data_IF_497016261062
#
_entry.id   IF_497016261062
#
_cell.length_a   1.000
_cell.length_b   1.000
_cell.length_c   1.000
_cell.angle_alpha   90.00
_cell.angle_beta   90.00
_cell.angle_gamma   90.00
#
_symmetry.space_group_name_H-M   'P 1'
#
loop_
_entity.id
_entity.type
_entity.pdbx_description
1 polymer ?
#
# COMPACT_ATOMS: atom_id res chain seq x y z
N UNK A 1 1.34 9.78 -34.82
CA UNK A 1 3.14 9.55 -34.36
C UNK A 1 3.45 10.42 -32.79
N UNK A 2 3.50 11.55 -33.34
CA UNK A 2 4.44 11.97 -31.71
C UNK A 2 3.28 11.95 -30.71
N UNK A 3 2.24 11.70 -30.74
CA UNK A 3 1.53 11.54 -29.39
C UNK A 3 1.44 9.57 -29.11
N UNK A 4 1.97 8.73 -29.76
CA UNK A 4 2.01 7.42 -29.41
C UNK A 4 3.76 7.25 -28.85
N UNK A 5 4.42 7.93 -29.42
CA UNK A 5 5.52 8.31 -28.72
C UNK A 5 6.19 8.69 -27.27
N UNK A 6 5.10 9.79 -27.17
CA UNK A 6 5.31 10.24 -26.33
C UNK A 6 4.23 9.27 -24.84
N UNK A 7 3.27 8.89 -24.98
CA UNK A 7 2.85 7.66 -24.34
C UNK A 7 3.67 6.66 -23.84
N UNK A 8 4.29 6.08 -25.32
CA UNK A 8 5.23 5.18 -24.78
C UNK A 8 6.54 5.71 -23.33
N UNK A 9 6.80 6.99 -23.99
CA UNK A 9 7.78 7.50 -23.02
C UNK A 9 7.33 7.52 -21.72
N UNK A 10 6.08 7.92 -21.50
CA UNK A 10 4.77 8.14 -20.18
C UNK A 10 4.71 6.61 -19.35
N UNK A 11 4.45 5.95 -20.29
CA UNK A 11 4.33 4.31 -20.02
C UNK A 11 5.84 3.70 -19.17
N UNK A 12 6.73 4.06 -19.81
CA UNK A 12 8.34 3.67 -18.90
C UNK A 12 8.63 4.13 -17.82
N UNK A 13 7.88 5.33 -17.86
CA UNK A 13 7.94 6.51 -16.52
C UNK A 13 7.57 6.14 -15.61
N UNK A 14 6.26 5.84 -15.86
CA UNK A 14 5.15 4.86 -14.95
C UNK A 14 5.41 3.32 -13.92
N UNK A 15 5.75 2.80 -15.18
CA UNK A 15 6.84 1.41 -14.77
C UNK A 15 7.64 1.42 -13.75
N UNK A 16 8.98 2.41 -14.19
CA UNK A 16 9.98 2.98 -13.13
C UNK A 16 9.99 2.89 -11.96
N UNK A 17 8.36 4.23 -12.04
CA UNK A 17 7.84 4.66 -11.12
C UNK A 17 7.29 3.91 -9.97
N UNK A 18 6.23 2.96 -10.69
CA UNK A 18 5.58 1.79 -9.86
C UNK A 18 6.87 0.62 -9.18
N UNK A 19 8.30 0.31 -10.34
CA UNK A 19 9.04 -0.52 -9.30
C UNK A 19 9.46 0.04 -7.80
N UNK A 20 9.89 1.18 -8.15
CA UNK A 20 10.14 2.15 -7.20
C UNK A 20 9.69 2.17 -5.77
N UNK A 21 8.28 2.53 -6.19
CA UNK A 21 7.17 2.69 -5.05
C UNK A 21 7.04 0.79 -4.61
N UNK A 22 7.05 -0.19 -5.75
CA UNK A 22 6.97 -1.63 -5.13
C UNK A 22 7.73 -1.91 -3.92
N UNK A 23 8.89 -1.31 -4.55
CA UNK A 23 10.67 -1.79 -3.79
C UNK A 23 10.32 -1.14 -2.02
N UNK A 24 9.90 -0.25 -2.04
CA UNK A 24 9.90 1.03 -0.99
C UNK A 24 8.63 0.13 -0.09
N UNK A 25 7.28 -0.22 -0.41
CA UNK A 25 6.40 -0.81 0.12
C UNK A 25 6.29 -2.20 0.42
N UNK A 26 7.20 -2.95 -0.52
CA UNK A 26 7.04 -4.44 -0.36
C UNK A 26 6.05 -5.17 -1.01
N UNK A 27 5.29 -4.55 -1.69
CA UNK A 27 4.02 -4.82 -2.21
C UNK A 27 3.80 -4.20 -3.76
N UNK A 28 3.50 -4.75 -4.88
CA UNK A 28 2.29 -4.05 -5.82
C UNK A 28 1.83 -3.07 -5.64
N UNK A 29 2.67 -1.75 -6.17
CA UNK A 29 2.20 -0.23 -6.33
C UNK A 29 0.76 -0.23 -6.43
N UNK A 30 0.06 -0.64 -6.39
CA UNK A 30 -1.77 -0.62 -6.32
C UNK A 30 -2.49 0.85 -5.54
N UNK A 31 -2.92 1.51 -5.92
CA UNK A 31 -3.29 2.79 -4.91
C UNK A 31 -4.24 2.61 -3.67
N UNK A 32 -4.46 1.57 -3.59
CA UNK A 32 -4.78 0.62 -1.99
C UNK A 32 -3.83 0.26 -1.32
N UNK A 33 -3.00 -0.18 -1.88
CA UNK A 33 -1.50 -0.69 -1.36
C UNK A 33 -0.54 0.54 -0.97
N UNK A 34 -0.63 1.29 -1.47
CA UNK A 34 0.18 2.54 -1.48
C UNK A 34 -0.27 3.03 -0.02
N UNK A 35 -2.02 3.39 -0.33
CA UNK A 35 -2.21 3.95 0.84
C UNK A 35 -2.62 3.05 2.39
N UNK A 36 -2.44 1.89 2.08
CA UNK A 36 -2.60 1.34 3.54
C UNK A 36 -0.67 1.28 3.73
N UNK A 37 -0.16 1.22 3.25
CA UNK A 37 1.39 1.47 4.01
C UNK A 37 1.43 2.74 4.51
N UNK A 38 1.10 4.08 3.37
CA UNK A 38 0.92 5.30 4.48
C UNK A 38 0.28 5.12 5.48
N UNK A 39 -1.13 4.48 6.18
CA UNK A 39 -1.84 4.27 6.84
C UNK A 39 -0.83 3.41 8.28
N UNK A 40 0.22 2.98 7.99
CA UNK A 40 0.84 1.73 8.88
C UNK A 40 2.22 2.62 9.61
N UNK A 41 2.43 3.51 8.44
CA UNK A 41 3.98 3.94 8.74
C UNK A 41 3.31 5.39 9.66
N UNK A 42 1.88 6.20 9.72
CA UNK A 42 2.10 7.28 9.79
C UNK A 42 1.19 6.88 11.35
N UNK A 43 0.26 6.18 11.12
CA UNK A 43 -0.49 5.75 12.34
C UNK A 43 -0.13 4.57 13.23
N UNK A 44 0.82 3.63 13.01
CA UNK A 44 1.26 2.61 13.25
C UNK A 44 0.36 1.71 12.98
N UNK A 45 -0.34 1.09 12.42
CA UNK A 45 -1.37 0.44 12.34
C UNK A 45 -0.85 -1.23 11.81
N UNK A 46 -0.31 -2.37 12.04
CA UNK A 46 -0.44 -3.67 11.25
C UNK A 46 -1.49 -3.92 10.27
N UNK A 47 -1.56 -3.94 9.19
CA UNK A 47 -2.16 -4.33 8.12
C UNK A 47 -1.94 -6.25 8.18
N UNK A 48 -3.43 -6.75 8.10
CA UNK A 48 -3.85 -7.96 7.81
C UNK A 48 -3.10 -8.51 6.07
N UNK A 49 -2.43 -9.56 6.01
CA UNK A 49 -2.14 -9.97 5.03
C UNK A 49 -2.92 -10.02 3.95
N UNK A 50 -4.33 -10.31 4.40
CA UNK A 50 -5.45 -11.11 3.45
C UNK A 50 -7.14 -10.80 3.50
N UNK A 51 -7.09 -9.87 2.48
CA UNK A 51 -8.08 -8.81 2.03
C UNK A 51 -9.49 -10.20 1.94
N UNK A 52 -9.31 -11.16 2.55
CA UNK A 52 -10.13 -12.39 2.88
C UNK A 52 -11.33 -12.13 3.74
N UNK A 53 -10.64 -11.19 5.07
CA UNK A 53 -11.52 -10.57 6.04
C UNK A 53 -12.40 -9.50 5.71
N UNK A 54 -13.77 -9.87 5.24
CA UNK A 54 -14.51 -8.31 4.59
C UNK A 54 -14.86 -7.66 6.06
N UNK A 55 -14.00 -6.64 6.37
CA UNK A 55 -14.47 -5.58 7.27
C UNK A 55 -13.31 -5.51 8.07
N UNK A 56 -12.26 -5.82 7.94
CA UNK A 56 -11.08 -5.83 8.93
C UNK A 56 -9.64 -5.59 8.38
N UNK A 57 -9.35 -4.47 8.43
CA UNK A 57 -8.19 -3.68 7.58
C UNK A 57 -6.50 -4.22 8.18
N UNK A 58 -6.48 -3.86 9.58
CA UNK A 58 -5.38 -4.27 10.60
C UNK A 58 -5.64 -3.41 11.74
N UNK A 59 -5.07 -3.32 12.87
CA UNK A 59 -5.01 -2.81 14.16
C UNK A 59 -3.79 -2.29 14.46
N UNK A 60 -4.15 -1.34 15.56
CA UNK A 60 -2.92 -0.48 15.56
C UNK A 60 -1.80 -0.92 16.99
N UNK A 61 -0.97 -1.34 16.47
CA UNK A 61 0.29 -1.36 17.02
C UNK A 61 0.38 -0.84 18.69
N UNK A 62 0.32 0.87 18.65
CA UNK A 62 0.78 1.51 19.65
C UNK A 62 -0.51 2.68 20.09
N UNK A 63 -0.12 2.91 21.11
CA UNK A 63 -0.71 4.16 22.00
C UNK A 63 -2.61 2.87 22.31
N UNK A 64 -3.29 4.01 22.77
CA UNK A 64 -4.68 3.99 23.46
C UNK A 64 -5.54 2.72 22.90
N UNK A 65 -5.46 2.91 21.36
CA UNK A 65 -6.23 1.91 20.55
C UNK A 65 -5.40 0.36 20.53
N UNK A 66 -4.35 0.15 20.66
CA UNK A 66 -3.58 -0.63 20.66
C UNK A 66 -4.40 -2.21 20.59
N UNK A 67 -4.15 -2.42 20.02
CA UNK A 67 -5.29 -4.30 19.68
C UNK A 67 -4.69 -4.82 21.20
N UNK A 68 -4.94 -5.07 22.16
CA UNK A 68 -4.63 -6.14 23.38
C UNK A 68 -4.91 -7.23 22.94
N UNK A 69 -4.80 -8.54 23.70
CA UNK A 69 -4.17 -9.91 23.56
C UNK A 69 -5.76 -10.75 23.26
N UNK A 70 -5.91 -10.71 22.24
CA UNK A 70 -6.94 -11.98 21.83
C UNK A 70 -7.87 -12.01 22.09
N UNK A 71 -9.54 -11.81 21.69
CA UNK A 71 -10.35 -12.57 21.48
C UNK A 71 -11.43 -11.46 20.58
N UNK A 72 -12.65 -12.04 19.88
CA UNK A 72 -13.70 -11.22 18.90
C UNK A 72 -14.78 -11.72 19.81
#
# INVERSE_FOLDING_TARGET
>A
MQELYELARLIEQKNRIERKITEIIGRLALIGHVGEYIAAKVFGISLVDSASNKGFDGYFTKGNLKRENGEY
#
